data_IF_218389916198
#
_entry.id   IF_218389916198
#
_cell.length_a   1.000
_cell.length_b   1.000
_cell.length_c   1.000
_cell.angle_alpha   90.00
_cell.angle_beta   90.00
_cell.angle_gamma   90.00
#
_symmetry.space_group_name_H-M   'P 1'
#
loop_
_entity.id
_entity.type
_entity.pdbx_description
1 polymer ?
#
# COMPACT_ATOMS: atom_id res chain seq x y z
N UNK A 1 0.46 16.11 -4.90
CA UNK A 1 1.07 14.69 -4.23
C UNK A 1 -0.32 13.89 -3.88
N UNK A 2 -0.43 12.79 -3.85
CA UNK A 2 -1.31 11.88 -3.09
C UNK A 2 -0.87 11.47 -2.15
N UNK A 3 -1.24 11.20 -0.97
CA UNK A 3 -0.69 10.08 0.04
C UNK A 3 -1.99 8.86 0.55
N UNK A 4 -1.40 7.93 0.44
CA UNK A 4 -2.38 6.74 0.96
C UNK A 4 -1.84 5.59 0.66
N UNK A 5 -2.18 4.91 1.26
CA UNK A 5 -2.09 3.23 1.21
C UNK A 5 -2.49 2.27 0.28
N UNK A 6 -3.65 3.36 -0.45
CA UNK A 6 -4.17 2.05 -1.38
C UNK A 6 -4.94 1.51 -1.23
N UNK A 7 -5.74 0.93 -0.24
CA UNK A 7 -6.34 -0.20 0.46
C UNK A 7 -8.06 -0.15 -0.13
N UNK A 8 -8.34 0.95 -0.54
CA UNK A 8 -9.69 0.88 -1.17
C UNK A 8 -10.00 0.55 -2.39
N UNK A 9 -11.35 0.46 -3.16
CA UNK A 9 -11.45 0.07 -4.63
C UNK A 9 -12.02 1.33 -5.38
N UNK A 10 -11.80 1.52 -6.61
CA UNK A 10 -12.89 2.08 -7.10
C UNK A 10 -12.19 3.57 -7.41
N UNK A 11 -11.14 3.86 -7.08
CA UNK A 11 -10.23 4.58 -7.50
C UNK A 11 -9.09 5.25 -8.96
N UNK A 12 -9.20 3.58 -9.45
CA UNK A 12 -9.19 3.87 -10.81
C UNK A 12 -8.83 4.74 -11.89
N UNK A 13 -10.05 5.18 -12.09
CA UNK A 13 -10.57 5.90 -13.00
C UNK A 13 -10.43 7.78 -12.61
N UNK A 14 -10.75 7.83 -11.30
CA UNK A 14 -10.22 8.77 -11.03
C UNK A 14 -9.14 9.70 -10.44
N UNK A 15 -7.83 8.60 -10.63
CA UNK A 15 -6.64 8.59 -10.39
C UNK A 15 -6.36 9.09 -11.64
N UNK A 16 -6.45 8.10 -12.83
CA UNK A 16 -6.12 8.15 -14.34
C UNK A 16 -6.48 9.87 -14.62
N UNK A 17 -8.03 10.21 -13.95
CA UNK A 17 -8.47 11.42 -14.69
C UNK A 17 -7.05 12.58 -14.64
N UNK A 18 -7.53 12.92 -12.99
CA UNK A 18 -6.19 13.32 -12.74
C UNK A 18 -5.26 13.34 -12.36
N UNK A 19 -4.12 12.24 -13.24
CA UNK A 19 -2.62 12.32 -13.59
C UNK A 19 -2.81 12.43 -14.65
N UNK A 20 -3.75 13.04 -15.95
CA UNK A 20 -3.50 13.94 -16.99
C UNK A 20 -3.96 14.36 -17.01
N UNK A 21 -4.64 15.41 -15.83
CA UNK A 21 -4.81 16.79 -16.21
C UNK A 21 -3.89 17.91 -14.85
N UNK A 22 -3.37 17.07 -14.23
CA UNK A 22 -2.28 17.41 -13.37
C UNK A 22 -0.92 16.78 -13.32
N UNK A 23 0.43 17.61 -12.76
CA UNK A 23 1.54 16.77 -12.22
C UNK A 23 0.97 15.95 -11.13
N UNK A 24 0.73 14.89 -10.77
CA UNK A 24 0.12 13.81 -9.91
C UNK A 24 1.25 12.48 -9.03
N UNK A 25 1.99 13.09 -8.44
CA UNK A 25 2.18 12.08 -7.81
C UNK A 25 1.68 11.52 -6.62
N UNK A 26 1.61 9.67 -6.95
CA UNK A 26 1.15 9.01 -5.58
C UNK A 26 2.30 8.49 -4.46
N UNK A 27 2.48 9.23 -3.09
CA UNK A 27 3.39 8.45 -2.24
C UNK A 27 2.31 7.12 -1.14
N UNK A 28 2.82 6.33 -1.98
CA UNK A 28 2.50 4.98 -1.08
C UNK A 28 2.84 4.42 0.31
N UNK A 29 2.17 4.70 1.12
CA UNK A 29 2.43 3.86 2.61
C UNK A 29 2.45 2.60 2.19
N UNK A 30 3.42 1.66 2.91
CA UNK A 30 2.95 0.55 3.62
C UNK A 30 4.20 -0.09 4.31
N UNK A 31 3.11 -0.77 5.84
CA UNK A 31 3.94 -1.55 6.28
C UNK A 31 4.76 -3.11 6.34
N UNK A 32 5.81 -3.25 6.92
CA UNK A 32 6.06 -4.44 6.50
C UNK A 32 5.35 -6.14 7.11
N UNK A 33 4.00 -5.89 7.76
CA UNK A 33 3.36 -6.48 8.43
C UNK A 33 2.20 -6.32 7.58
N UNK A 34 2.03 -5.48 6.47
CA UNK A 34 0.75 -5.72 5.77
C UNK A 34 1.40 -6.68 4.63
N UNK A 35 2.87 -7.28 4.54
CA UNK A 35 3.19 -8.24 3.11
C UNK A 35 3.38 -9.07 3.99
N UNK A 36 3.62 -9.43 5.29
CA UNK A 36 3.82 -10.87 6.32
C UNK A 36 3.44 -10.51 7.68
N UNK A 37 2.60 -11.24 7.87
CA UNK A 37 1.93 -11.68 9.31
C UNK A 37 3.10 -12.61 10.48
N UNK A 38 3.29 -11.76 11.81
CA UNK A 38 4.20 -12.54 12.14
C UNK A 38 3.71 -13.82 12.46
N UNK A 39 4.92 -14.90 13.74
CA UNK A 39 4.28 -15.95 13.83
C UNK A 39 3.54 -16.42 15.66
N UNK A 40 2.89 -15.27 15.50
CA UNK A 40 2.88 -15.08 17.29
C UNK A 40 1.17 -15.26 18.09
N UNK A 41 0.76 -15.94 17.22
CA UNK A 41 -0.60 -16.53 17.49
C UNK A 41 -1.90 -15.85 18.02
N UNK A 42 -2.89 -15.70 18.71
CA UNK A 42 -3.90 -14.81 18.98
C UNK A 42 -3.35 -13.12 18.46
N UNK A 43 -3.80 -12.60 17.85
CA UNK A 43 -3.84 -11.38 17.30
C UNK A 43 -5.44 -10.64 17.47
N UNK A 44 -5.11 -9.63 18.31
CA UNK A 44 -6.36 -8.37 17.92
C UNK A 44 -6.11 -7.65 17.02
N UNK A 45 -7.24 -7.66 15.76
CA UNK A 45 -7.10 -6.56 14.72
C UNK A 45 -8.50 -5.93 14.31
N UNK A 46 -7.69 -4.29 14.53
CA UNK A 46 -8.65 -3.40 14.43
C UNK A 46 -8.97 -2.92 13.45
N UNK A 47 -10.27 -2.79 12.30
CA UNK A 47 -10.26 -1.96 11.16
C UNK A 47 -10.58 -1.02 11.27
N UNK A 48 -9.71 -0.07 11.11
CA UNK A 48 -9.30 1.32 11.27
C UNK A 48 -10.78 2.68 10.55
N UNK A 49 -12.01 1.53 9.88
CA UNK A 49 -12.89 2.55 8.66
C UNK A 49 -14.12 2.38 10.11
N UNK A 50 -14.08 0.96 10.54
CA UNK A 50 -15.27 0.22 11.52
C UNK A 50 -15.00 0.41 12.63
N UNK A 51 -13.81 0.59 13.42
CA UNK A 51 -13.42 0.78 14.60
C UNK A 51 -13.65 -0.87 15.12
N UNK A 52 -14.00 -2.13 14.27
CA UNK A 52 -14.51 -3.57 14.73
C UNK A 52 -13.16 -4.41 15.21
N UNK A 53 -13.06 -4.85 16.05
CA UNK A 53 -12.20 -5.69 16.84
C UNK A 53 -12.35 -7.09 16.02
N UNK A 54 -10.88 -7.71 15.50
CA UNK A 54 -11.65 -9.23 15.16
C UNK A 54 -10.19 -10.00 15.58
N UNK A 55 -10.05 -11.05 16.12
CA UNK A 55 -9.30 -11.81 16.57
C UNK A 55 -8.47 -12.81 15.33
N UNK A 56 -7.36 -12.84 14.64
CA UNK A 56 -6.53 -12.97 13.99
C UNK A 56 -5.83 -14.33 14.59
N UNK A 57 -5.67 -16.07 14.35
CA UNK A 57 -4.77 -16.72 14.62
C UNK A 57 -4.27 -16.52 13.26
N UNK A 58 -2.39 -15.83 13.95
CA UNK A 58 -1.39 -16.25 12.81
C UNK A 58 -0.36 -17.01 13.23
N UNK A 59 -0.49 -17.85 14.26
CA UNK A 59 0.52 -19.26 14.32
C UNK A 59 0.20 -19.91 13.26
N UNK A 60 -0.78 -20.23 12.51
CA UNK A 60 -1.00 -20.91 11.28
C UNK A 60 0.13 -20.84 10.43
N UNK A 61 0.63 -21.24 9.17
CA UNK A 61 1.38 -21.18 8.47
C UNK A 61 0.56 -21.09 7.12
N UNK A 62 -0.75 -21.54 7.41
CA UNK A 62 -1.74 -21.44 5.88
C UNK A 62 -2.63 -20.09 6.25
N UNK A 63 -2.35 -19.16 7.33
CA UNK A 63 -2.59 -18.19 7.53
C UNK A 63 -2.06 -16.89 6.81
N UNK A 64 -0.86 -17.25 7.29
CA UNK A 64 0.38 -16.52 6.43
C UNK A 64 0.61 -16.57 5.27
N UNK A 65 0.82 -17.84 4.83
CA UNK A 65 0.93 -17.93 3.63
C UNK A 65 0.15 -17.17 2.70
N UNK A 66 -1.60 -17.16 2.84
CA UNK A 66 -2.72 -16.72 1.98
C UNK A 66 -2.56 -15.38 1.85
N UNK A 67 -2.32 -14.37 3.75
CA UNK A 67 -2.35 -13.20 3.67
C UNK A 67 -1.04 -12.97 2.39
N UNK A 68 0.30 -13.41 2.64
CA UNK A 68 1.50 -13.13 1.77
C UNK A 68 0.86 -13.15 0.59
N UNK A 69 -0.02 -14.12 -0.08
CA UNK A 69 -0.02 -14.55 -1.72
C UNK A 69 -1.27 -13.52 -1.92
N UNK A 70 -2.41 -12.97 -1.21
CA UNK A 70 -3.37 -11.62 -1.35
C UNK A 70 -2.41 -10.51 -1.36
N UNK A 71 -1.48 -10.10 -0.86
CA UNK A 71 -0.65 -9.08 -0.79
C UNK A 71 0.32 -8.84 -1.75
N UNK A 72 0.96 -9.95 -2.69
CA UNK A 72 1.58 -10.09 -3.21
C UNK A 72 0.80 -9.50 -4.61
N UNK A 73 -0.58 -9.73 -4.99
CA UNK A 73 -1.41 -10.31 -5.98
C UNK A 73 -1.90 -8.64 -5.95
N UNK A 74 -2.35 -8.04 -4.95
CA UNK A 74 -2.49 -6.79 -4.76
C UNK A 74 -1.52 -5.63 -5.21
N UNK A 75 -0.56 -5.61 -5.02
CA UNK A 75 0.53 -4.89 -5.32
C UNK A 75 0.84 -5.20 -6.66
N UNK A 76 0.95 -6.02 -7.21
CA UNK A 76 0.87 -6.22 -8.67
C UNK A 76 -0.25 -5.70 -9.38
N UNK A 77 -1.42 -5.96 -8.95
CA UNK A 77 -2.84 -5.15 -9.96
C UNK A 77 -2.23 -3.59 -9.38
N UNK A 78 -1.84 -3.03 -8.27
CA UNK A 78 -1.27 -1.29 -7.87
C UNK A 78 -0.80 -1.11 -9.16
N UNK A 79 0.69 -1.78 -9.16
CA UNK A 79 1.75 -1.57 -9.80
C UNK A 79 1.41 -1.29 -10.89
N UNK A 80 0.25 -2.33 -11.79
CA UNK A 80 -0.30 -2.31 -13.08
C UNK A 80 -0.81 -0.91 -13.31
N UNK A 81 -2.06 -0.78 -12.33
CA UNK A 81 -3.05 0.38 -11.84
C UNK A 81 -2.04 1.33 -12.36
N UNK A 82 -1.04 2.25 -11.61
CA UNK A 82 -0.06 3.07 -11.57
C UNK A 82 0.46 3.42 -13.03
N UNK A 83 1.12 1.99 -13.90
CA UNK A 83 1.90 2.32 -15.31
C UNK A 83 0.61 2.64 -16.19
N UNK A 84 -0.74 2.44 -16.03
CA UNK A 84 -1.49 2.21 -16.69
C UNK A 84 -2.61 4.21 -16.84
N UNK A 85 -2.27 4.60 -15.65
CA UNK A 85 -2.56 5.76 -15.27
C UNK A 85 -1.67 6.90 -15.58
N UNK A 86 -0.25 6.59 -15.31
CA UNK A 86 0.63 7.68 -15.88
C UNK A 86 0.97 8.70 -14.71
N UNK A 87 0.42 8.01 -13.98
CA UNK A 87 0.97 8.71 -12.74
C UNK A 87 2.02 7.82 -11.52
N UNK A 88 3.21 9.16 -11.84
CA UNK A 88 4.55 8.05 -10.48
C UNK A 88 3.64 7.48 -9.57
N UNK A 89 4.73 7.08 -8.60
CA UNK A 89 4.50 6.73 -7.44
C UNK A 89 5.79 6.35 -6.73
N UNK A 90 6.38 6.62 -5.34
CA UNK A 90 6.70 6.78 -4.53
C UNK A 90 6.10 5.39 -3.10
N UNK A 91 7.32 4.24 -2.93
CA UNK A 91 6.57 3.99 -2.40
C UNK A 91 7.64 4.00 -0.72
N UNK A 92 6.39 4.24 0.75
CA UNK A 92 7.09 4.38 1.54
C UNK A 92 6.62 3.57 3.10
N UNK A 93 7.96 3.04 3.31
CA UNK A 93 7.55 1.69 4.06
C UNK A 93 7.52 2.68 5.77
N UNK A 94 7.05 2.79 6.99
CA UNK A 94 6.69 2.49 7.80
C UNK A 94 7.97 2.62 8.74
N UNK A 95 8.92 1.74 8.45
CA UNK A 95 9.82 0.81 9.35
C UNK A 95 10.95 1.11 8.89
N UNK A 96 11.38 2.72 7.46
CA UNK A 96 12.41 3.10 7.20
C UNK A 96 11.82 5.06 7.24
N UNK A 97 13.21 5.16 7.19
CA UNK A 97 13.17 6.81 7.03
C UNK A 97 12.94 7.16 5.50
N UNK A 98 12.05 8.28 5.66
CA UNK A 98 10.83 7.93 4.93
C UNK A 98 11.55 9.54 3.57
N UNK A 99 12.30 10.48 4.45
CA UNK A 99 13.47 11.13 3.67
C UNK A 99 13.80 11.17 2.67
N UNK A 100 14.69 10.22 2.51
CA UNK A 100 15.51 9.79 0.97
C UNK A 100 14.60 9.84 -0.25
N UNK A 101 13.81 8.42 -0.18
CA UNK A 101 12.82 8.08 -0.88
C UNK A 101 12.14 9.48 -1.57
N UNK A 102 11.89 10.47 -0.42
CA UNK A 102 10.54 11.62 -0.98
C UNK A 102 12.22 12.91 -1.96
N UNK A 103 13.25 12.64 -1.62
CA UNK A 103 14.21 13.47 -1.77
C UNK A 103 14.14 13.15 -3.20
N UNK A 104 14.66 12.24 -3.47
CA UNK A 104 14.65 11.03 -4.77
C UNK A 104 13.87 11.49 -5.49
N UNK A 105 12.81 11.32 -5.61
CA UNK A 105 11.42 11.57 -6.07
C UNK A 105 11.37 12.84 -6.66
N UNK A 106 11.77 13.90 -5.83
CA UNK A 106 12.04 15.24 -6.04
C UNK A 106 12.94 15.68 -7.24
N UNK A 107 14.33 15.25 -6.88
CA UNK A 107 15.13 15.50 -7.81
C UNK A 107 15.09 14.53 -9.29
N UNK A 108 13.92 13.80 -9.24
CA UNK A 108 14.20 13.34 -10.40
C UNK A 108 13.28 14.38 -11.86
N UNK A 109 12.47 15.17 -11.18
CA UNK A 109 11.74 16.42 -11.40
C UNK A 109 12.25 17.78 -11.68
N UNK A 110 13.28 17.75 -11.17
CA UNK A 110 13.40 19.24 -10.77
C UNK A 110 15.02 19.39 -11.89
#
# INVERSE_FOLDING_TARGET
FLISDFRDKGFDQTLRQAGRRHDLVALRVTDPLDRQLPSIGWIPVQDPESGQTKWVFTGRKSTRSTHAKREKVREAELKAMFARSGVDQAVLCTDRPYVQPLMQLLDRRG
#
